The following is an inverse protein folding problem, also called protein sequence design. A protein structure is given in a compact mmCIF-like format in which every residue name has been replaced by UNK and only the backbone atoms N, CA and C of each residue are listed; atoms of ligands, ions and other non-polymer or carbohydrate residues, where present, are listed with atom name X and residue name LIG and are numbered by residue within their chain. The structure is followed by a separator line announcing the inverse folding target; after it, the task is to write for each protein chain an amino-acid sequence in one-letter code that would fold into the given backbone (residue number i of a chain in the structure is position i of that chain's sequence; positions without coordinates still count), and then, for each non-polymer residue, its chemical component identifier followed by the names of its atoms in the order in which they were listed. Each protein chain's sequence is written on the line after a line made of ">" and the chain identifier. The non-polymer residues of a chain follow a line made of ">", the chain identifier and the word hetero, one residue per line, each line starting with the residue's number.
data_IF_873378389739
#
_entry.id   IF_873378389739
#
_cell.length_a   1.000
_cell.length_b   1.000
_cell.length_c   1.000
_cell.angle_alpha   90.00
_cell.angle_beta   90.00
_cell.angle_gamma   90.00
#
_symmetry.space_group_name_H-M   'P 1'
#
loop_
_entity.id
_entity.type
_entity.pdbx_description
1 polymer ?
#
# COMPACT_ATOMS: atom_id res chain seq x y z
N UNK A 1 -33.20 -38.58 23.89
CA UNK A 1 -32.03 -38.92 24.20
C UNK A 1 -31.36 -38.92 22.40
N UNK A 2 -31.21 -37.90 21.87
CA UNK A 2 -29.96 -37.84 21.60
C UNK A 2 -28.73 -38.97 20.57
N UNK A 3 -28.35 -38.70 19.22
CA UNK A 3 -27.75 -38.04 18.68
C UNK A 3 -28.37 -37.64 17.33
N UNK A 4 -28.19 -36.54 16.36
CA UNK A 4 -27.29 -35.99 15.52
C UNK A 4 -26.14 -37.00 14.78
N UNK A 5 -26.22 -36.72 13.56
CA UNK A 5 -25.73 -35.91 13.33
C UNK A 5 -25.81 -36.20 11.75
N UNK A 6 -26.57 -35.63 10.52
CA UNK A 6 -26.38 -35.39 9.27
C UNK A 6 -25.26 -33.69 9.16
N UNK A 7 -24.32 -34.30 8.28
CA UNK A 7 -23.62 -33.81 7.75
C UNK A 7 -23.37 -33.99 6.18
N UNK A 8 -24.44 -33.59 5.75
CA UNK A 8 -24.26 -33.33 3.54
C UNK A 8 -22.86 -32.73 3.47
N UNK A 9 -22.04 -32.98 2.23
CA UNK A 9 -20.81 -31.68 1.62
C UNK A 9 -22.18 -31.22 0.67
N UNK A 10 -21.57 -29.97 0.47
CA UNK A 10 -21.98 -29.89 -0.87
C UNK A 10 -20.24 -28.68 -1.29
N UNK A 11 -19.43 -29.27 -2.03
CA UNK A 11 -18.69 -28.27 -2.22
C UNK A 11 -18.80 -26.44 -2.83
N UNK A 12 -18.72 -25.79 -2.58
CA UNK A 12 -18.63 -24.47 -2.94
C UNK A 12 -17.07 -23.59 -3.14
N UNK A 13 -17.26 -24.07 -4.76
CA UNK A 13 -15.76 -23.16 -5.43
C UNK A 13 -16.01 -21.71 -5.32
N UNK A 14 -15.45 -21.10 -4.42
CA UNK A 14 -15.04 -19.65 -5.19
C UNK A 14 -13.37 -19.58 -5.80
N UNK A 15 -12.77 -19.91 -6.45
CA UNK A 15 -11.58 -19.65 -7.14
C UNK A 15 -11.64 -18.15 -7.23
N UNK A 16 -11.48 -17.41 -6.18
CA UNK A 16 -11.21 -15.99 -6.09
C UNK A 16 -9.99 -15.46 -6.94
N UNK A 17 -9.89 -15.70 -7.80
CA UNK A 17 -8.86 -15.34 -9.32
C UNK A 17 -8.55 -13.96 -9.43
N UNK A 18 -7.84 -13.16 -8.39
CA UNK A 18 -8.11 -11.74 -8.94
C UNK A 18 -7.11 -11.69 -10.39
N UNK A 19 -7.14 -11.51 -11.19
CA UNK A 19 -7.04 -11.13 -12.48
C UNK A 19 -7.14 -9.57 -12.81
N UNK A 20 -6.55 -8.89 -11.71
CA UNK A 20 -6.14 -7.27 -11.65
C UNK A 20 -5.27 -6.61 -12.75
N UNK A 21 -5.71 -6.61 -14.10
CA UNK A 21 -5.18 -5.91 -15.28
C UNK A 21 -4.25 -5.05 -14.99
N UNK A 22 -2.91 -4.93 -15.31
CA UNK A 22 -1.79 -4.01 -15.41
C UNK A 22 -3.01 -2.62 -16.15
N UNK A 23 -2.47 -1.37 -15.89
CA UNK A 23 -2.80 -0.73 -16.27
C UNK A 23 -3.54 1.21 -16.46
N UNK A 24 -3.55 1.59 -15.43
CA UNK A 24 -3.20 3.26 -15.57
C UNK A 24 -2.76 3.57 -14.32
N UNK A 25 -1.68 4.12 -14.14
CA UNK A 25 -1.33 5.23 -13.32
C UNK A 25 -1.87 6.16 -13.43
N UNK A 26 -2.66 6.77 -12.99
CA UNK A 26 -4.41 7.75 -13.05
C UNK A 26 -3.92 8.18 -11.74
N UNK A 27 -3.36 9.57 -11.53
CA UNK A 27 -3.11 10.17 -10.08
C UNK A 27 -4.72 11.10 -9.88
N UNK A 28 -5.96 10.10 -10.39
CA UNK A 28 -6.80 11.10 -9.42
C UNK A 28 -7.44 10.46 -8.23
N UNK A 29 -7.46 10.88 -7.32
CA UNK A 29 -8.00 11.04 -5.77
C UNK A 29 -8.31 9.62 -5.74
N UNK A 30 -7.16 8.56 -4.95
CA UNK A 30 -7.41 7.36 -4.82
C UNK A 30 -7.56 6.41 -3.37
N UNK A 31 -8.66 6.42 -3.17
CA UNK A 31 -8.96 5.15 -2.54
C UNK A 31 -8.33 4.20 -2.45
N UNK A 32 -7.19 4.03 -2.04
CA UNK A 32 -5.77 3.29 -2.35
C UNK A 32 -6.52 1.36 -2.01
N UNK A 33 -7.12 0.77 -2.99
CA UNK A 33 -7.22 -0.53 -2.79
C UNK A 33 -6.42 -1.11 -1.87
N UNK A 34 -7.02 -2.23 -0.67
CA UNK A 34 -6.52 -3.12 -0.19
C UNK A 34 -4.69 -3.54 -0.05
N UNK A 35 -4.68 -4.36 -1.48
CA UNK A 35 -3.55 -4.73 -2.19
C UNK A 35 -2.35 -3.49 -2.36
N UNK A 36 -2.78 -2.38 -2.87
CA UNK A 36 -2.09 -0.98 -3.38
C UNK A 36 -1.39 -0.48 -1.74
N UNK A 37 -2.44 -0.80 -0.84
CA UNK A 37 -2.03 0.25 0.48
C UNK A 37 -0.73 -0.82 1.36
N UNK A 38 -1.51 -1.98 1.36
CA UNK A 38 -0.03 -3.19 1.82
C UNK A 38 1.02 -3.23 0.88
N UNK A 39 0.95 -2.66 -0.52
CA UNK A 39 2.21 -2.51 -0.96
C UNK A 39 3.55 -1.90 -0.79
N UNK A 40 2.36 -0.16 -0.80
CA UNK A 40 2.85 1.02 -0.35
C UNK A 40 3.64 0.94 1.40
N UNK A 41 2.78 0.51 2.31
CA UNK A 41 3.21 -0.01 3.57
C UNK A 41 5.00 -1.01 3.56
N UNK A 42 4.83 -1.88 2.93
CA UNK A 42 6.04 -2.88 2.54
C UNK A 42 6.87 -2.04 2.09
N UNK A 43 6.77 -0.95 1.30
CA UNK A 43 7.74 -0.05 0.83
C UNK A 43 8.55 1.03 1.96
N UNK A 44 7.39 1.29 2.68
CA UNK A 44 8.10 2.36 3.62
C UNK A 44 8.95 1.58 4.80
N UNK A 45 8.53 0.17 4.95
CA UNK A 45 9.05 -0.62 6.04
C UNK A 45 10.90 -0.84 5.28
N UNK A 46 10.62 -1.18 3.81
CA UNK A 46 11.70 -1.68 3.59
C UNK A 46 12.73 -0.39 3.28
N UNK A 47 12.12 0.80 2.88
CA UNK A 47 13.00 2.01 3.25
C UNK A 47 13.33 2.65 4.97
N UNK A 48 12.96 1.86 5.50
CA UNK A 48 13.45 2.40 6.81
C UNK A 48 14.59 1.65 7.34
N UNK A 49 14.75 0.41 6.65
CA UNK A 49 15.94 -0.24 6.80
C UNK A 49 17.51 0.26 6.52
N UNK A 50 18.21 0.36 7.32
CA UNK A 50 19.60 1.05 6.91
C UNK A 50 20.29 0.14 6.21
N UNK A 51 19.66 -0.95 6.05
CA UNK A 51 20.47 -2.17 4.97
C UNK A 51 20.84 -2.08 3.69
N UNK A 52 19.24 -1.13 3.47
CA UNK A 52 19.52 -1.28 1.54
C UNK A 52 20.17 -0.18 0.75
N UNK A 53 20.75 -0.74 -0.17
CA UNK A 53 21.66 0.40 -0.85
C UNK A 53 20.96 1.54 -0.95
N UNK A 54 21.74 2.54 -1.65
CA UNK A 54 20.53 3.65 -2.07
C UNK A 54 20.79 3.93 -3.47
N UNK A 55 21.51 2.66 -4.07
CA UNK A 55 20.61 2.61 -5.66
C UNK A 55 19.05 2.01 -5.34
N UNK A 56 18.92 0.87 -4.56
CA UNK A 56 17.70 0.54 -4.70
C UNK A 56 16.60 0.92 -3.60
N UNK A 57 17.20 1.73 -2.65
CA UNK A 57 16.20 2.83 -2.06
C UNK A 57 16.04 3.70 -3.28
N UNK A 58 16.56 4.53 -4.04
CA UNK A 58 15.82 5.50 -5.36
C UNK A 58 14.57 5.06 -5.56
N UNK A 59 14.83 3.65 -6.31
CA UNK A 59 13.80 2.82 -7.01
C UNK A 59 12.67 2.62 -6.37
N UNK A 60 12.62 2.20 -5.28
CA UNK A 60 11.45 1.87 -4.39
C UNK A 60 10.97 3.33 -3.37
N UNK A 61 11.75 4.61 -3.56
CA UNK A 61 11.01 5.51 -3.08
C UNK A 61 10.60 6.30 -4.76
N UNK A 62 11.24 5.89 -5.85
CA UNK A 62 9.97 6.53 -6.85
C UNK A 62 9.40 5.80 -6.96
N UNK A 63 8.78 4.08 -6.92
CA UNK A 63 7.56 3.57 -6.58
C UNK A 63 6.90 3.58 -5.64
N UNK A 64 6.88 4.40 -4.58
CA UNK A 64 6.05 4.63 -3.70
C UNK A 64 5.72 6.33 -3.81
N UNK A 65 6.22 6.82 -4.44
CA UNK A 65 5.73 7.91 -5.03
C UNK A 65 4.81 8.01 -6.04
N UNK A 66 5.16 6.98 -6.96
CA UNK A 66 4.18 6.58 -8.37
C UNK A 66 3.02 6.29 -7.67
N UNK A 67 2.96 5.38 -6.78
CA UNK A 67 1.91 5.02 -5.52
C UNK A 67 1.02 6.29 -4.85
N UNK A 68 1.59 7.07 -4.60
CA UNK A 68 0.96 7.81 -3.45
C UNK A 68 0.97 9.34 -4.27
N UNK A 69 1.41 9.61 -5.65
CA UNK A 69 1.50 10.66 -5.96
C UNK A 69 2.02 11.96 -5.17
N UNK A 70 2.81 11.21 -4.31
CA UNK A 70 3.12 12.38 -3.82
C UNK A 70 4.65 12.68 -3.29
N UNK A 71 5.69 13.09 -4.15
CA UNK A 71 6.93 13.83 -4.41
C UNK A 71 7.56 14.24 -3.53
N UNK A 72 6.84 13.80 -2.07
CA UNK A 72 8.11 14.12 -0.75
C UNK A 72 7.85 13.16 0.42
N UNK A 73 7.49 12.13 -0.22
CA UNK A 73 7.08 10.74 0.58
C UNK A 73 8.37 10.76 1.52
N UNK A 74 9.86 10.73 0.81
CA UNK A 74 10.31 10.63 1.98
C UNK A 74 10.96 11.71 3.31
N UNK A 75 10.50 12.54 2.72
CA UNK A 75 10.31 14.61 3.60
C UNK A 75 9.40 13.65 5.03
N UNK A 76 8.30 13.31 4.48
CA UNK A 76 7.06 12.79 5.66
C UNK A 76 7.50 12.03 6.15
N UNK A 77 8.97 11.17 5.47
CA UNK A 77 9.30 9.62 6.14
C UNK A 77 10.02 10.36 7.64
N UNK A 78 11.48 10.96 6.84
CA UNK A 78 12.56 11.05 7.48
C UNK A 78 12.52 12.58 8.16
N UNK A 79 11.90 13.56 7.82
CA UNK A 79 11.94 14.93 7.82
C UNK A 79 10.78 15.61 8.45
N UNK A 80 9.74 14.91 9.29
CA UNK A 80 8.36 15.39 9.58
C UNK A 80 8.68 15.11 10.96
N UNK A 81 8.59 16.25 11.97
CA UNK A 81 8.26 15.79 13.90
C UNK A 81 7.06 16.68 13.96
N UNK A 82 5.97 15.41 13.98
CA UNK A 82 6.47 14.19 15.31
C UNK A 82 6.61 13.08 13.69
N UNK A 83 7.44 12.44 14.57
CA UNK A 83 7.64 10.87 13.33
C UNK A 83 6.41 10.70 13.03
N UNK A 84 6.04 10.00 12.22
CA UNK A 84 4.55 9.28 11.55
C UNK A 84 5.00 7.84 11.67
N UNK A 85 4.03 7.33 11.94
CA UNK A 85 4.04 5.84 12.10
C UNK A 85 3.71 5.43 10.11
N UNK A 86 4.24 3.82 9.93
CA UNK A 86 4.50 3.88 8.45
C UNK A 86 2.81 3.92 7.86
N UNK A 87 1.67 3.99 8.43
CA UNK A 87 0.35 4.02 7.79
C UNK A 87 0.33 5.43 8.11
N UNK A 88 0.46 6.20 8.94
CA UNK A 88 0.02 7.81 9.15
C UNK A 88 1.25 8.05 7.92
N UNK A 89 1.84 7.91 7.58
CA UNK A 89 2.83 8.36 6.18
C UNK A 89 2.37 7.95 5.21
N UNK A 90 1.39 7.21 4.76
CA UNK A 90 0.51 7.07 3.63
C UNK A 90 -0.44 7.41 3.93
N UNK A 91 -1.43 8.03 5.02
CA UNK A 91 -2.38 8.33 4.96
C UNK A 91 -2.24 9.97 4.99
N UNK A 92 -1.08 10.55 5.65
CA UNK A 92 -0.51 11.89 4.93
C UNK A 92 -0.37 12.09 3.57
N UNK A 93 1.11 11.18 2.61
CA UNK A 93 0.67 11.46 1.95
C UNK A 93 -0.57 11.59 0.64
N UNK A 94 -1.32 10.82 1.72
CA UNK A 94 -2.45 11.01 0.63
C UNK A 94 -3.68 11.80 0.51
N UNK A 95 -3.38 12.73 1.74
CA UNK A 95 -3.85 14.05 1.74
C UNK A 95 -3.13 15.10 0.82
N UNK A 96 -1.82 14.78 0.58
CA UNK A 96 -1.39 15.45 -0.53
C UNK A 96 -1.50 15.92 -1.37
N UNK A 97 -2.60 16.79 -2.07
CA UNK A 97 -3.24 17.65 -2.66
C UNK A 97 -2.05 18.75 -3.69
N UNK A 98 -1.30 18.73 -5.13
CA UNK A 98 -0.70 19.17 -5.76
C UNK A 98 -1.47 20.33 -5.44
N UNK A 99 -0.81 21.29 -4.98
CA UNK A 99 -1.97 22.90 -5.33
C UNK A 99 -1.21 23.49 -6.81
N UNK A 100 -2.69 23.59 -7.59
CA UNK A 100 -2.22 23.55 -8.84
C UNK A 100 -1.15 25.05 -8.50
N UNK A 101 -0.10 25.62 -9.11
CA UNK A 101 0.54 26.46 -9.13
C UNK A 101 0.63 26.64 -10.38
#
# INVERSE_FOLDING_TARGET
>A
MAGRAAARSPGGRVDGRRDGSLGHVFCVAVELDDPTRSRALALVRELRDPAIPDEETGVRVDELERILCCPHVISLMFFREPELSDEEVIEEALKYQPFAL
#
